data_IF_332894763086
#
_entry.id   IF_332894763086
#
_cell.length_a   1.000
_cell.length_b   1.000
_cell.length_c   1.000
_cell.angle_alpha   90.00
_cell.angle_beta   90.00
_cell.angle_gamma   90.00
#
_symmetry.space_group_name_H-M   'P 1'
#
loop_
_entity.id
_entity.type
_entity.pdbx_description
1 polymer ?
#
# COMPACT_ATOMS: atom_id res chain seq x y z
N UNK A 1 7.79 -19.24 -8.11
CA UNK A 1 7.45 -18.87 -9.32
C UNK A 1 6.54 -18.74 -10.31
N UNK A 2 5.75 -18.26 -9.87
CA UNK A 2 4.16 -18.74 -11.05
C UNK A 2 4.41 -18.07 -12.16
N UNK A 3 4.45 -19.13 -13.43
CA UNK A 3 4.28 -18.04 -14.72
C UNK A 3 3.13 -18.43 -15.28
N UNK A 4 3.71 -17.00 -16.33
CA UNK A 4 2.26 -16.20 -16.91
C UNK A 4 1.38 -17.37 -17.08
N UNK A 5 2.19 -18.34 -17.78
CA UNK A 5 0.75 -19.89 -18.33
C UNK A 5 -0.29 -19.99 -17.79
N UNK A 6 0.17 -20.38 -16.47
CA UNK A 6 -1.09 -21.26 -15.49
C UNK A 6 -1.82 -19.75 -14.89
N UNK A 7 -1.23 -18.42 -14.99
CA UNK A 7 -1.63 -17.26 -15.01
C UNK A 7 -3.03 -16.90 -15.78
N UNK A 8 -3.00 -17.07 -16.72
CA UNK A 8 -4.04 -16.86 -18.27
C UNK A 8 -4.80 -17.87 -17.64
N UNK A 9 -4.51 -19.07 -17.20
CA UNK A 9 -5.48 -20.35 -17.17
C UNK A 9 -6.21 -19.67 -16.32
N UNK A 10 -5.95 -19.35 -14.96
CA UNK A 10 -6.99 -18.64 -13.73
C UNK A 10 -7.61 -17.91 -13.97
N UNK A 11 -7.22 -17.14 -14.47
CA UNK A 11 -7.88 -15.80 -15.27
C UNK A 11 -8.94 -15.71 -15.91
N UNK A 12 -8.74 -17.05 -16.39
CA UNK A 12 -10.13 -17.09 -18.05
C UNK A 12 -10.95 -17.94 -17.02
N UNK A 13 -10.34 -18.75 -16.54
CA UNK A 13 -11.65 -19.49 -15.43
C UNK A 13 -12.34 -19.09 -14.64
N UNK A 14 -11.88 -17.47 -13.75
CA UNK A 14 -12.34 -16.55 -13.12
C UNK A 14 -13.50 -15.60 -14.24
N UNK A 15 -13.38 -15.70 -15.26
CA UNK A 15 -14.00 -14.46 -16.49
C UNK A 15 -15.06 -16.02 -16.69
N UNK A 16 -15.32 -16.75 -16.35
CA UNK A 16 -15.80 -17.87 -17.00
C UNK A 16 -15.87 -18.22 -18.49
N UNK A 17 -14.87 -18.00 -18.79
CA UNK A 17 -14.60 -18.08 -20.58
C UNK A 17 -13.82 -19.77 -20.77
N UNK A 18 -13.64 -20.46 -21.71
CA UNK A 18 -13.21 -21.57 -22.68
C UNK A 18 -12.45 -20.83 -23.43
N UNK A 19 -11.54 -21.88 -23.43
CA UNK A 19 -10.29 -21.51 -24.44
C UNK A 19 -10.52 -20.71 -25.93
N UNK A 20 -11.82 -21.15 -26.57
CA UNK A 20 -12.24 -21.13 -27.48
C UNK A 20 -13.13 -20.01 -27.53
N UNK A 21 -13.34 -19.31 -26.59
CA UNK A 21 -13.96 -17.89 -25.73
C UNK A 21 -13.42 -16.61 -25.69
N UNK A 22 -12.08 -17.06 -24.52
CA UNK A 22 -10.84 -16.20 -24.65
C UNK A 22 -9.81 -15.94 -26.09
N UNK A 23 -10.17 -16.83 -26.74
CA UNK A 23 -9.38 -17.16 -28.26
C UNK A 23 -9.82 -15.46 -29.52
N UNK A 24 -11.53 -16.15 -29.02
CA UNK A 24 -12.57 -14.95 -30.00
C UNK A 24 -12.37 -13.33 -29.60
N UNK A 25 -12.12 -13.66 -28.67
CA UNK A 25 -12.32 -12.34 -28.09
C UNK A 25 -10.65 -11.92 -27.78
N UNK A 26 -9.10 -12.64 -27.80
CA UNK A 26 -8.27 -12.09 -28.09
C UNK A 26 -7.90 -11.59 -29.99
N UNK A 27 -8.50 -12.43 -30.52
CA UNK A 27 -7.89 -12.59 -32.06
C UNK A 27 -6.82 -13.43 -32.05
N UNK A 28 -6.81 -14.64 -31.66
CA UNK A 28 -5.97 -15.44 -31.84
C UNK A 28 -6.71 -17.32 -32.17
N UNK A 29 -5.74 -18.47 -32.73
CA UNK A 29 -6.43 -19.95 -32.20
C UNK A 29 -6.90 -20.24 -30.67
N UNK A 30 -7.58 -21.41 -30.51
CA UNK A 30 -7.48 -21.41 -29.11
C UNK A 30 -6.42 -22.68 -28.70
N UNK A 31 -5.44 -22.91 -29.60
CA UNK A 31 -4.44 -24.12 -30.21
C UNK A 31 -3.56 -22.46 -29.63
N UNK A 32 -3.34 -21.54 -29.79
CA UNK A 32 -2.44 -20.36 -28.92
C UNK A 32 -2.97 -20.11 -27.36
N UNK A 33 -3.73 -20.34 -27.22
CA UNK A 33 -4.55 -19.61 -25.70
C UNK A 33 -3.94 -21.24 -25.09
N UNK A 34 -3.79 -22.25 -25.53
CA UNK A 34 -3.28 -23.33 -25.04
C UNK A 34 -2.45 -23.40 -24.64
N UNK A 35 -0.80 -22.86 -25.74
CA UNK A 35 0.35 -23.01 -25.94
C UNK A 35 0.55 -21.74 -24.82
N UNK A 36 -0.08 -20.90 -24.42
CA UNK A 36 0.35 -19.70 -23.59
C UNK A 36 -0.20 -20.59 -22.18
N UNK A 37 -1.57 -21.11 -21.78
CA UNK A 37 -1.40 -21.44 -20.87
C UNK A 37 -0.47 -22.35 -19.96
N UNK A 38 -0.15 -23.46 -20.87
CA UNK A 38 0.83 -24.97 -20.61
C UNK A 38 1.93 -23.47 -20.53
N UNK A 39 2.62 -22.98 -20.80
CA UNK A 39 3.89 -22.20 -21.38
C UNK A 39 4.77 -22.88 -21.91
N UNK A 40 4.35 -23.54 -23.21
CA UNK A 40 4.99 -23.99 -24.22
C UNK A 40 5.58 -22.76 -24.61
N UNK A 41 5.21 -21.05 -25.22
CA UNK A 41 5.33 -20.01 -25.46
C UNK A 41 5.29 -19.31 -24.70
N UNK A 42 6.51 -18.84 -24.48
CA UNK A 42 6.89 -17.59 -22.61
C UNK A 42 6.71 -16.64 -23.33
N UNK A 43 7.35 -16.25 -24.59
CA UNK A 43 7.07 -14.73 -25.07
C UNK A 43 5.65 -14.39 -25.66
N UNK A 44 5.37 -13.43 -25.29
CA UNK A 44 3.82 -13.20 -25.47
C UNK A 44 4.17 -11.35 -26.22
N UNK A 45 3.99 -11.05 -27.22
CA UNK A 45 4.08 -10.02 -27.50
C UNK A 45 3.55 -8.88 -26.70
N UNK A 46 3.46 -7.47 -26.80
CA UNK A 46 2.66 -6.49 -26.22
C UNK A 46 1.51 -6.55 -26.58
N UNK A 47 1.02 -6.24 -27.71
CA UNK A 47 -0.08 -5.89 -28.42
C UNK A 47 -0.84 -7.36 -27.72
N UNK A 48 -0.66 -8.69 -27.51
CA UNK A 48 -1.55 -9.73 -27.45
C UNK A 48 -1.29 -9.47 -25.52
N UNK A 49 -1.02 -9.12 -24.96
CA UNK A 49 -0.55 -9.09 -23.51
C UNK A 49 -1.79 -8.08 -23.04
N UNK A 50 -2.15 -6.54 -23.98
CA UNK A 50 -2.94 -5.82 -23.79
C UNK A 50 -4.20 -6.64 -24.27
N UNK A 51 -4.20 -7.24 -25.27
CA UNK A 51 -5.70 -7.90 -25.67
C UNK A 51 -6.19 -9.12 -24.71
N UNK A 52 -5.09 -9.70 -24.18
CA UNK A 52 -5.66 -10.82 -22.87
C UNK A 52 -6.14 -9.76 -21.82
N UNK A 53 -5.66 -8.88 -21.13
CA UNK A 53 -5.96 -7.92 -19.88
C UNK A 53 -7.34 -7.68 -20.06
N UNK A 54 -7.78 -7.09 -21.80
CA UNK A 54 -8.48 -6.32 -22.32
C UNK A 54 -9.79 -7.59 -22.22
N UNK A 55 -9.61 -8.57 -22.90
CA UNK A 55 -10.79 -9.84 -22.99
C UNK A 55 -10.93 -10.50 -21.86
N UNK A 56 -9.70 -10.41 -20.60
CA UNK A 56 -10.03 -11.09 -18.93
C UNK A 56 -10.97 -10.09 -18.46
N UNK A 57 -10.77 -8.80 -18.33
CA UNK A 57 -11.08 -7.37 -17.69
C UNK A 57 -10.75 -7.64 -16.38
N UNK A 58 -8.90 -7.58 -16.71
CA UNK A 58 -8.62 -7.24 -15.66
C UNK A 58 -7.21 -6.06 -16.24
N UNK A 59 -6.74 -5.50 -15.09
CA UNK A 59 -5.22 -4.50 -15.36
C UNK A 59 -4.41 -5.81 -15.88
N UNK A 60 -3.27 -5.06 -16.75
CA UNK A 60 -2.32 -5.96 -17.28
C UNK A 60 -1.61 -6.25 -16.12
N UNK A 61 -1.38 -5.19 -14.48
CA UNK A 61 -0.58 -6.07 -13.95
C UNK A 61 -0.81 -7.19 -13.31
N UNK A 62 -2.23 -7.44 -13.48
CA UNK A 62 -2.97 -8.50 -12.34
C UNK A 62 -2.09 -10.17 -13.67
N UNK A 63 -1.93 -9.72 -15.00
CA UNK A 63 -1.64 -10.56 -15.83
C UNK A 63 0.04 -10.74 -15.47
N UNK A 64 0.92 -9.96 -15.39
CA UNK A 64 2.00 -9.82 -15.22
C UNK A 64 2.55 -10.43 -14.19
N UNK A 65 2.40 -9.89 -13.00
CA UNK A 65 2.56 -9.80 -11.43
C UNK A 65 1.95 -11.16 -10.65
N UNK A 66 0.42 -11.20 -10.66
CA UNK A 66 -0.56 -12.03 -10.20
C UNK A 66 -0.78 -11.68 -8.89
N UNK A 67 -1.70 -12.53 -8.12
CA UNK A 67 -2.45 -11.61 -6.88
C UNK A 67 -1.43 -11.17 -6.15
N UNK A 68 0.11 -11.68 -6.11
CA UNK A 68 1.05 -10.54 -5.56
C UNK A 68 0.71 -9.00 -5.77
N UNK A 69 0.03 -8.81 -6.56
CA UNK A 69 -0.38 -7.29 -6.89
C UNK A 69 -1.12 -7.01 -5.33
N UNK A 70 -0.88 -7.61 -4.33
CA UNK A 70 -1.90 -8.28 -2.85
C UNK A 70 -2.64 -6.49 -2.71
N UNK A 71 -3.89 -7.34 -2.59
CA UNK A 71 -4.56 -5.77 -1.58
C UNK A 71 -3.72 -5.68 -0.09
N UNK A 72 -3.20 -5.04 -0.22
CA UNK A 72 -2.53 -4.22 0.73
C UNK A 72 -3.81 -4.57 2.02
N UNK A 73 -3.98 -5.51 2.96
CA UNK A 73 -4.77 -5.34 4.08
C UNK A 73 -4.23 -4.23 5.27
N UNK A 74 -5.12 -3.49 5.36
CA UNK A 74 -4.53 -2.80 6.46
C UNK A 74 -3.76 -3.55 7.93
N UNK A 75 -1.94 -3.14 8.28
CA UNK A 75 -1.08 -3.70 9.13
C UNK A 75 -1.72 -3.02 10.64
N UNK A 76 -1.55 -3.88 11.65
CA UNK A 76 -1.85 -3.30 12.90
C UNK A 76 -0.63 -2.57 13.38
N UNK A 77 -0.91 -1.39 13.84
CA UNK A 77 -0.53 -0.76 14.82
C UNK A 77 -0.57 -0.56 16.09
N UNK A 78 0.99 -0.95 16.61
CA UNK A 78 0.77 -1.17 18.03
C UNK A 78 1.48 -0.20 18.87
N UNK A 79 1.57 -0.09 20.50
CA UNK A 79 2.42 0.91 21.17
C UNK A 79 3.79 0.70 20.94
N UNK A 80 4.34 -0.78 20.52
CA UNK A 80 5.58 -1.69 20.94
C UNK A 80 6.13 -1.61 19.41
N UNK A 81 7.40 -1.46 19.57
CA UNK A 81 8.42 -1.78 18.42
C UNK A 81 8.56 -3.52 18.35
N UNK A 82 8.80 -3.62 16.93
CA UNK A 82 8.90 -3.08 15.69
C UNK A 82 7.59 -2.02 15.06
N UNK A 83 7.93 -1.48 14.06
CA UNK A 83 7.46 -0.95 13.02
C UNK A 83 6.61 -1.71 11.91
N UNK A 84 5.65 -1.76 12.03
CA UNK A 84 4.78 -2.61 11.43
C UNK A 84 4.95 -3.14 9.95
N UNK A 85 5.86 -2.24 9.05
CA UNK A 85 6.59 -2.41 7.89
C UNK A 85 8.04 -3.07 8.10
N UNK A 86 8.42 -3.19 9.06
CA UNK A 86 9.59 -4.45 9.04
C UNK A 86 9.07 -6.15 8.99
N UNK A 87 8.00 -6.46 9.22
CA UNK A 87 7.67 -7.30 8.87
C UNK A 87 7.64 -7.88 7.09
N UNK A 88 8.60 -8.99 6.78
CA UNK A 88 8.66 -9.29 5.36
C UNK A 88 7.23 -9.16 4.94
N UNK A 89 5.84 -9.89 5.42
CA UNK A 89 4.65 -9.80 4.76
C UNK A 89 3.91 -8.71 4.36
N UNK A 90 4.92 -7.75 4.75
CA UNK A 90 3.95 -6.00 5.18
C UNK A 90 3.64 -5.79 3.36
N UNK A 91 2.29 -5.63 2.96
CA UNK A 91 1.96 -5.48 2.05
C UNK A 91 2.04 -3.88 2.11
N UNK A 92 2.89 -3.17 0.76
CA UNK A 92 3.10 -1.77 0.13
C UNK A 92 1.80 -1.11 -0.57
N UNK A 93 1.49 -0.04 -0.38
CA UNK A 93 0.06 0.69 -1.31
C UNK A 93 0.89 1.28 -2.13
N UNK A 94 0.67 1.65 -3.33
CA UNK A 94 0.95 2.91 -4.27
C UNK A 94 -0.35 3.43 -3.38
N UNK A 95 -0.15 5.23 -3.46
CA UNK A 95 -1.21 6.52 -3.46
C UNK A 95 -0.75 7.43 -4.48
N UNK A 96 -1.80 7.60 -5.84
CA UNK A 96 -1.89 7.85 -6.73
C UNK A 96 -1.45 9.64 -6.00
N UNK A 97 -0.87 10.72 -6.44
CA UNK A 97 -0.29 11.90 -5.93
C UNK A 97 -1.72 13.06 -5.94
N UNK A 98 -2.70 12.61 -6.89
CA UNK A 98 -3.89 12.97 -6.96
C UNK A 98 -5.21 12.97 -6.04
N UNK A 99 -4.52 11.90 -4.45
CA UNK A 99 -5.23 11.56 -3.34
C UNK A 99 -4.45 12.32 -2.40
N UNK A 100 -3.55 12.95 -2.69
CA UNK A 100 -2.56 12.99 -1.62
C UNK A 100 -1.95 14.75 -1.99
N UNK A 101 -2.47 15.34 -2.78
CA UNK A 101 -1.65 16.57 -3.20
C UNK A 101 -0.52 17.62 -2.65
N UNK A 102 -1.38 17.40 -1.31
CA UNK A 102 -0.66 18.46 -0.36
C UNK A 102 0.32 17.75 0.28
N UNK A 103 1.14 16.43 -0.01
CA UNK A 103 1.62 16.18 1.02
C UNK A 103 2.73 15.72 -0.10
N UNK A 104 2.82 16.09 -1.24
CA UNK A 104 4.00 15.90 -2.48
C UNK A 104 4.80 14.77 -2.23
N UNK A 105 4.29 13.82 -2.01
CA UNK A 105 5.17 12.32 -1.53
C UNK A 105 4.68 11.43 -3.06
N UNK A 106 5.78 11.23 -3.95
CA UNK A 106 6.33 10.25 -4.55
C UNK A 106 6.75 9.13 -3.65
N UNK A 107 6.46 7.70 -3.65
CA UNK A 107 6.75 6.59 -3.15
C UNK A 107 5.88 5.52 -2.25
N UNK A 108 6.83 4.70 -1.67
CA UNK A 108 5.90 3.40 -0.91
C UNK A 108 5.50 3.97 0.23
N UNK A 109 3.70 3.56 0.25
CA UNK A 109 3.33 3.29 1.93
C UNK A 109 2.82 2.27 2.41
N UNK A 110 2.32 2.22 3.70
CA UNK A 110 1.56 1.12 4.27
C UNK A 110 0.89 1.09 4.63
N UNK A 111 -0.57 0.90 4.32
CA UNK A 111 -1.71 1.03 5.53
C UNK A 111 -1.77 0.58 6.88
N UNK A 112 -2.27 1.69 7.54
CA UNK A 112 -2.15 0.82 8.78
C UNK A 112 -3.55 0.89 9.44
N UNK A 113 -3.95 0.27 10.68
CA UNK A 113 -5.13 0.67 11.61
C UNK A 113 -4.43 0.86 13.39
N UNK A 114 -4.90 1.01 13.98
CA UNK A 114 -4.76 0.69 15.24
C UNK A 114 -5.42 -0.68 15.42
N UNK A 115 -4.69 -1.68 16.24
CA UNK A 115 -4.68 -2.71 16.52
C UNK A 115 -5.69 -2.27 17.73
N UNK A 116 -6.45 -3.59 18.01
CA UNK A 116 -7.73 -3.97 19.16
C UNK A 116 -7.03 -3.50 20.62
N UNK A 117 -7.70 -2.76 21.00
CA UNK A 117 -7.47 -2.20 22.38
C UNK A 117 -5.98 -1.11 22.62
N UNK A 118 -5.37 -0.66 21.18
CA UNK A 118 -4.22 0.38 21.54
C UNK A 118 -4.97 1.65 20.91
N UNK A 119 -4.16 2.45 21.66
CA UNK A 119 -4.85 3.99 21.45
C UNK A 119 -3.77 4.76 21.23
N UNK A 120 -3.89 5.28 20.78
CA UNK A 120 -3.31 6.46 19.31
C UNK A 120 -3.97 7.81 19.54
N UNK A 121 -3.57 8.66 20.12
CA UNK A 121 -3.61 10.08 19.37
C UNK A 121 -4.01 9.97 17.81
N UNK A 122 -5.17 11.13 17.53
CA UNK A 122 -5.26 11.58 16.44
C UNK A 122 -5.94 10.40 15.49
N UNK A 123 -5.61 8.79 16.24
CA UNK A 123 -6.62 7.96 15.56
C UNK A 123 -7.48 7.53 16.38
N UNK A 124 -8.74 6.97 16.23
CA UNK A 124 -9.56 5.82 16.74
C UNK A 124 -9.36 4.85 16.29
N UNK A 125 -9.74 3.87 17.00
CA UNK A 125 -10.21 2.59 16.59
C UNK A 125 -11.11 2.66 14.82
N UNK A 126 -10.44 1.70 14.26
CA UNK A 126 -11.10 1.46 12.99
C UNK A 126 -10.61 2.63 11.43
N UNK A 127 -9.92 3.70 12.14
CA UNK A 127 -9.21 4.82 11.33
C UNK A 127 -8.55 3.68 10.35
N UNK A 128 -7.91 4.37 9.21
CA UNK A 128 -7.05 3.63 8.33
C UNK A 128 -6.73 4.74 8.05
N UNK A 129 -4.96 4.97 8.37
CA UNK A 129 -3.74 5.67 7.81
C UNK A 129 -2.89 5.18 6.40
N UNK A 130 -2.45 5.71 5.92
CA UNK A 130 -1.79 5.79 4.96
C UNK A 130 -0.26 6.21 5.40
N UNK A 131 1.30 5.36 5.96
CA UNK A 131 2.32 6.00 6.51
C UNK A 131 3.54 5.20 5.48
N UNK A 132 3.90 7.08 5.18
CA UNK A 132 5.21 6.83 4.16
C UNK A 132 6.28 6.81 5.57
N UNK A 133 7.15 5.48 5.30
CA UNK A 133 8.45 5.28 6.35
C UNK A 133 9.06 6.64 5.94
N UNK A 134 9.95 7.08 7.00
CA UNK A 134 10.99 7.99 6.89
C UNK A 134 11.49 8.33 8.02
N UNK A 135 12.71 8.70 8.63
CA UNK A 135 13.66 9.13 9.75
C UNK A 135 13.69 10.37 9.67
N UNK A 136 13.44 11.14 8.40
CA UNK A 136 13.46 12.49 8.60
C UNK A 136 12.01 13.24 8.55
N UNK A 137 12.71 14.54 8.95
CA UNK A 137 11.12 15.69 8.68
C UNK A 137 11.20 16.02 6.93
N UNK A 138 10.00 15.99 6.67
CA UNK A 138 9.42 16.87 5.42
C UNK A 138 8.87 18.09 5.36
N UNK A 139 7.45 17.98 6.18
CA UNK A 139 6.51 19.03 6.14
C UNK A 139 6.00 18.71 7.53
N UNK A 140 5.40 20.13 8.05
CA UNK A 140 4.35 19.90 9.01
C UNK A 140 2.86 18.98 8.76
N UNK A 141 2.59 18.08 9.89
CA UNK A 141 1.94 17.02 10.18
C UNK A 141 1.84 16.13 10.71
N UNK A 142 1.09 15.17 10.48
CA UNK A 142 1.21 13.70 11.80
C UNK A 142 2.11 12.85 11.41
N UNK A 143 3.31 12.96 12.46
CA UNK A 143 3.85 11.40 12.06
C UNK A 143 3.77 10.47 12.96
N UNK A 144 4.23 9.08 12.73
CA UNK A 144 4.42 7.70 13.86
C UNK A 144 5.66 7.88 14.11
N UNK A 145 5.88 8.37 15.49
CA UNK A 145 7.36 8.40 16.02
C UNK A 145 7.40 7.52 17.26
N UNK A 146 8.84 7.04 17.86
CA UNK A 146 9.39 6.30 18.71
C UNK A 146 9.70 7.05 19.87
N UNK A 147 8.78 7.07 20.34
CA UNK A 147 9.30 8.34 21.80
C UNK A 147 9.37 7.12 23.47
N UNK A 148 10.57 7.22 23.94
CA UNK A 148 11.01 6.58 25.11
C UNK A 148 10.29 4.81 24.80
N UNK A 149 10.97 4.41 23.69
CA UNK A 149 10.80 2.84 23.51
C UNK A 149 9.53 2.53 22.94
N UNK A 150 7.90 3.64 22.70
CA UNK A 150 7.14 2.97 22.39
C UNK A 150 6.52 3.96 21.18
N UNK A 151 5.64 3.27 20.46
CA UNK A 151 5.04 3.97 19.41
C UNK A 151 4.17 5.04 19.28
N UNK A 152 4.03 6.28 19.21
CA UNK A 152 3.13 7.41 19.37
C UNK A 152 2.39 7.90 17.59
N UNK A 153 1.64 8.25 17.83
CA UNK A 153 1.55 9.54 16.87
C UNK A 153 1.65 10.95 17.56
N UNK A 154 2.37 12.08 16.84
CA UNK A 154 2.61 13.47 16.97
C UNK A 154 2.59 14.15 15.98
N UNK A 155 1.53 15.72 16.10
CA UNK A 155 2.22 16.74 15.21
C UNK A 155 3.48 17.05 14.95
N UNK A 156 4.08 17.18 14.43
CA UNK A 156 5.03 17.13 14.07
C UNK A 156 5.69 18.86 13.22
N UNK A 157 6.52 19.88 13.77
CA UNK A 157 6.45 21.09 13.15
C UNK A 157 7.97 21.21 13.46
N UNK A 158 8.11 22.19 12.40
CA UNK A 158 9.69 22.76 12.34
C UNK A 158 9.55 24.37 13.05
N UNK A 159 10.35 24.83 13.73
CA UNK A 159 10.39 26.43 14.34
C UNK A 159 10.78 26.98 13.38
N UNK A 160 11.15 28.48 13.00
CA UNK A 160 12.83 28.69 12.86
C UNK A 160 13.71 29.14 12.52
N UNK A 161 14.22 28.21 14.04
CA UNK A 161 15.43 27.78 14.27
C UNK A 161 15.28 26.48 13.18
N UNK A 162 14.82 25.96 13.08
CA UNK A 162 14.93 24.64 12.34
C UNK A 162 14.54 23.36 13.60
N UNK A 163 14.35 23.80 14.42
CA UNK A 163 14.13 22.48 15.98
C UNK A 163 12.60 21.97 15.91
N UNK A 164 12.42 20.65 15.31
CA UNK A 164 11.42 19.70 15.51
C UNK A 164 10.86 20.12 17.19
N UNK A 165 9.69 20.24 16.46
CA UNK A 165 8.41 20.34 17.65
C UNK A 165 7.43 19.07 17.83
N UNK A 166 7.07 18.63 18.56
CA UNK A 166 6.14 17.60 18.69
C UNK A 166 5.15 18.07 19.80
N UNK A 167 3.16 18.03 19.28
CA UNK A 167 2.37 17.83 20.23
C UNK A 167 1.25 16.72 19.89
N UNK A 168 0.83 16.38 21.39
CA UNK A 168 -0.26 15.48 21.60
C UNK A 168 -1.31 16.11 20.96
N UNK A 169 -2.55 15.71 20.78
CA UNK A 169 -3.76 15.62 20.71
C UNK A 169 -4.72 16.26 21.08
N UNK A 170 -4.76 16.28 22.78
CA UNK A 170 -5.42 16.68 23.79
C UNK A 170 -4.47 17.32 24.85
N UNK A 171 -3.08 18.22 23.92
CA UNK A 171 -2.08 18.59 24.85
C UNK A 171 -1.82 19.97 24.06
N UNK A 172 -1.90 21.28 25.01
CA UNK A 172 -1.39 22.33 24.43
C UNK A 172 0.25 22.43 24.65
N UNK A 173 1.02 21.98 25.41
CA UNK A 173 2.95 21.43 25.68
C UNK A 173 2.94 20.91 23.99
N UNK A 174 3.81 21.77 23.25
CA UNK A 174 4.92 21.45 22.87
C UNK A 174 6.26 21.11 23.21
N UNK A 175 6.68 19.88 22.97
CA UNK A 175 7.95 18.91 23.54
C UNK A 175 8.48 19.26 22.60
N UNK A 176 9.81 20.03 22.48
CA UNK A 176 10.80 19.74 22.04
C UNK A 176 11.61 18.43 21.26
N UNK A 177 12.63 18.14 20.86
CA UNK A 177 13.13 16.66 20.02
C UNK A 177 13.99 16.42 21.34
N UNK A 178 14.30 15.21 21.28
CA UNK A 178 15.18 14.15 23.03
C UNK A 178 15.77 13.31 21.60
N UNK A 179 17.03 13.29 21.82
CA UNK A 179 17.96 12.07 21.81
C UNK A 179 17.06 10.06 21.35
N UNK A 180 16.21 10.33 21.77
CA UNK A 180 15.49 9.15 22.07
C UNK A 180 14.14 9.06 20.95
N UNK A 181 14.06 10.24 20.56
CA UNK A 181 13.04 10.58 19.78
C UNK A 181 13.35 10.03 18.07
N UNK A 182 12.78 9.38 17.90
CA UNK A 182 12.55 8.98 16.43
C UNK A 182 11.42 9.20 15.18
N UNK A 183 11.50 9.51 14.14
CA UNK A 183 10.51 10.07 13.20
C UNK A 183 10.67 8.33 12.28
N UNK A 184 9.60 7.59 12.34
CA UNK A 184 8.86 6.60 11.79
C UNK A 184 8.91 6.34 10.56
N UNK A 185 7.58 7.66 10.70
CA UNK A 185 6.95 7.39 9.11
C UNK A 185 5.97 9.09 9.11
N UNK A 186 5.51 9.46 7.59
CA UNK A 186 4.37 10.39 8.04
C UNK A 186 3.26 9.79 7.62
N UNK A 187 2.47 10.05 8.16
CA UNK A 187 0.83 9.97 8.16
C UNK A 187 0.45 10.83 6.87
N UNK A 188 0.36 10.43 5.27
CA UNK A 188 0.18 11.03 4.19
C UNK A 188 -1.55 11.13 3.89
N UNK A 189 -2.42 10.03 4.47
CA UNK A 189 -3.49 10.48 4.15
C UNK A 189 -4.05 9.52 5.70
N UNK A 190 -5.72 9.58 6.15
CA UNK A 190 -6.33 8.89 7.06
C UNK A 190 -7.51 8.88 6.48
N UNK A 191 -7.96 7.87 6.48
CA UNK A 191 -9.55 7.63 6.05
C UNK A 191 -10.36 7.35 7.91
N UNK A 192 -11.32 8.20 7.78
CA UNK A 192 -11.74 8.29 9.17
C UNK A 192 -13.35 7.16 9.15
N UNK A 193 -13.84 5.82 9.89
CA UNK A 193 -15.23 5.78 9.73
C UNK A 193 -16.31 7.02 9.89
N UNK A 194 -17.11 7.00 9.37
CA UNK A 194 -18.38 8.38 9.64
C UNK A 194 -18.92 7.66 10.62
N UNK A 195 -19.09 9.00 11.84
CA UNK A 195 -19.44 8.60 12.80
C UNK A 195 -21.22 8.76 11.94
N UNK A 196 -22.32 7.41 11.77
CA UNK A 196 -23.44 8.03 11.42
C UNK A 196 -24.90 8.64 12.59
#
# INVERSE_FOLDING_TARGET
>A
MDSLGPRIKELRLEANLNKAALARRVGVSDVTISYWESGAIRQIGHERLVALSQALGCPLSRLLEGENGGRAAPLYLRSQPPAPWQDPAAGRIELPFELVPAQQWEGECFLLTPAPGEHFDFLSEGDLVAVAPTDIFHQTGLYLVEREGRHCIRRVSQDDDGKLLFSAEESDRVEGYTPDTRLLGKLVARWQTASL
#
